data_IF_371445000739
#
_entry.id   IF_371445000739
#
_cell.length_a   1.000
_cell.length_b   1.000
_cell.length_c   1.000
_cell.angle_alpha   90.00
_cell.angle_beta   90.00
_cell.angle_gamma   90.00
#
_symmetry.space_group_name_H-M   'P 1'
#
loop_
_entity.id
_entity.type
_entity.pdbx_description
1 polymer ?
#
# COMPACT_ATOMS: atom_id res chain seq x y z
N UNK A 1 -16.78 -17.31 -4.18
CA UNK A 1 -15.20 -16.98 -4.85
C UNK A 1 -14.99 -15.09 -4.13
N UNK A 2 -13.99 -15.38 -2.97
CA UNK A 2 -13.53 -14.35 -2.19
C UNK A 2 -13.58 -12.70 -3.08
N UNK A 3 -13.69 -11.98 -2.58
CA UNK A 3 -13.84 -10.28 -3.28
C UNK A 3 -12.48 -9.67 -2.40
N UNK A 4 -11.65 -8.92 -3.27
CA UNK A 4 -10.75 -8.32 -2.76
C UNK A 4 -10.33 -6.41 -2.55
N UNK A 5 -10.44 -5.79 -2.00
CA UNK A 5 -10.10 -4.42 -3.02
C UNK A 5 -8.86 -3.92 -2.58
N UNK A 6 -7.83 -3.73 -3.67
CA UNK A 6 -6.58 -3.26 -3.41
C UNK A 6 -6.85 -1.32 -3.42
N UNK A 7 -5.91 -1.20 -2.53
CA UNK A 7 -5.66 0.92 -2.62
C UNK A 7 -4.73 0.81 -2.42
N UNK A 8 -3.43 1.67 -3.29
CA UNK A 8 -2.36 1.87 -2.79
C UNK A 8 -1.27 2.71 -4.60
N UNK A 9 -0.06 3.18 -3.84
CA UNK A 9 0.08 3.87 -4.70
C UNK A 9 0.93 3.26 -6.22
N UNK A 10 1.81 4.11 -6.41
CA UNK A 10 2.70 3.28 -7.88
C UNK A 10 3.54 2.18 -7.88
N UNK A 11 3.44 1.56 -6.28
CA UNK A 11 4.20 0.31 -6.07
C UNK A 11 2.67 -0.66 -6.14
N UNK A 12 2.16 -0.13 -6.47
CA UNK A 12 0.30 -1.50 -6.67
C UNK A 12 0.92 -1.48 -8.06
N UNK A 13 0.27 -0.07 -8.33
CA UNK A 13 -0.22 -0.17 -10.03
C UNK A 13 0.77 0.27 -11.26
N UNK A 14 2.42 0.20 -10.60
CA UNK A 14 3.54 0.76 -11.66
C UNK A 14 3.23 2.20 -12.28
N UNK A 15 4.26 2.62 -12.55
CA UNK A 15 4.25 4.13 -13.32
C UNK A 15 4.78 3.74 -15.25
N UNK A 16 5.16 4.80 -15.17
CA UNK A 16 5.91 4.58 -16.79
C UNK A 16 6.90 3.84 -16.68
N UNK A 17 7.16 2.57 -17.32
CA UNK A 17 8.01 1.30 -17.73
C UNK A 17 8.52 0.92 -16.69
N UNK A 18 7.47 0.33 -15.54
CA UNK A 18 7.27 -0.53 -14.57
C UNK A 18 5.64 -0.87 -14.35
N UNK A 19 5.73 -2.24 -13.81
CA UNK A 19 4.70 -2.83 -13.72
C UNK A 19 4.63 -3.15 -12.24
N UNK A 20 3.53 -2.38 -11.46
CA UNK A 20 3.57 -2.48 -9.99
C UNK A 20 2.98 -4.17 -9.32
N UNK A 21 2.63 -4.43 -8.04
CA UNK A 21 2.57 -5.25 -8.00
C UNK A 21 1.22 -6.13 -7.95
N UNK A 22 -0.03 -5.46 -8.59
CA UNK A 22 -1.06 -5.70 -8.49
C UNK A 22 -1.25 -6.69 -9.72
N UNK A 23 -1.01 -6.40 -10.65
CA UNK A 23 -1.14 -7.73 -11.95
C UNK A 23 -0.73 -8.93 -11.81
N UNK A 24 0.30 -8.97 -10.90
CA UNK A 24 1.21 -10.27 -10.37
C UNK A 24 -0.11 -10.88 -9.44
N UNK A 25 -0.39 -10.16 -8.30
CA UNK A 25 -1.02 -10.20 -7.15
C UNK A 25 -2.51 -11.15 -8.31
N UNK A 26 -3.12 -10.21 -8.81
CA UNK A 26 -4.36 -10.63 -9.76
C UNK A 26 -4.18 -12.08 -10.97
N UNK A 27 -2.91 -12.49 -11.21
CA UNK A 27 -2.53 -13.93 -11.35
C UNK A 27 -2.94 -14.81 -10.76
N UNK A 28 -1.48 -14.66 -9.30
CA UNK A 28 -1.83 -15.65 -8.56
C UNK A 28 -3.43 -15.55 -7.85
N UNK A 29 -4.48 -15.12 -8.07
CA UNK A 29 -5.73 -14.90 -7.12
C UNK A 29 -6.40 -15.33 -8.13
N UNK A 30 -6.00 -16.01 -9.34
CA UNK A 30 -7.16 -16.57 -10.41
C UNK A 30 -7.52 -17.63 -9.65
N UNK A 31 -9.12 -17.91 -10.18
CA UNK A 31 -9.63 -18.62 -9.80
C UNK A 31 -10.30 -19.00 -8.17
N UNK A 32 -9.59 -18.42 -7.36
CA UNK A 32 -9.76 -18.09 -5.53
C UNK A 32 -10.30 -16.71 -5.21
N UNK A 33 -9.93 -15.52 -5.99
CA UNK A 33 -10.46 -13.94 -5.76
C UNK A 33 -10.94 -13.16 -7.14
N UNK A 34 -11.55 -12.09 -6.78
CA UNK A 34 -11.47 -10.89 -8.09
C UNK A 34 -11.44 -10.00 -6.98
N UNK A 35 -10.48 -9.41 -7.71
CA UNK A 35 -9.68 -8.13 -7.47
C UNK A 35 -10.44 -7.13 -7.81
N UNK A 36 -10.50 -5.97 -7.15
CA UNK A 36 -10.84 -4.86 -7.46
C UNK A 36 -10.26 -3.78 -7.33
N UNK A 37 -9.85 -2.52 -7.95
CA UNK A 37 -8.73 -1.33 -7.09
C UNK A 37 -9.11 -0.12 -8.40
N UNK A 38 -8.78 1.12 -7.53
CA UNK A 38 -9.13 1.87 -8.90
C UNK A 38 -8.13 2.12 -9.61
N UNK A 39 -8.51 2.74 -11.04
CA UNK A 39 -7.69 2.61 -12.18
C UNK A 39 -6.66 4.24 -11.96
N UNK A 40 -6.56 4.59 -10.83
CA UNK A 40 -5.41 5.61 -10.37
C UNK A 40 -4.73 5.32 -9.06
N UNK A 41 -3.91 6.54 -9.19
CA UNK A 41 -2.14 6.43 -8.38
C UNK A 41 -3.25 6.91 -6.56
N UNK A 42 -3.28 6.15 -6.23
CA UNK A 42 -4.10 6.79 -4.49
C UNK A 42 -2.84 7.46 -3.64
N UNK A 43 -2.23 7.91 -4.27
CA UNK A 43 -1.06 9.03 -3.34
C UNK A 43 -0.80 8.85 -1.82
N UNK A 44 -0.98 9.67 -1.40
CA UNK A 44 -0.83 10.03 -0.13
C UNK A 44 -2.11 9.32 1.04
N UNK A 45 -2.26 9.91 1.95
CA UNK A 45 -3.25 9.05 3.04
C UNK A 45 -4.25 10.23 2.90
N UNK A 46 -3.93 11.50 2.81
CA UNK A 46 -5.59 12.29 2.66
C UNK A 46 -5.80 12.43 1.22
N UNK A 47 -5.22 12.25 0.24
CA UNK A 47 -5.98 12.00 -1.25
C UNK A 47 -6.65 10.68 -1.36
N UNK A 48 -6.09 9.76 -0.55
CA UNK A 48 -7.09 8.34 -0.09
C UNK A 48 -8.23 8.01 0.64
N UNK A 49 -8.09 8.92 1.41
CA UNK A 49 -9.21 9.29 2.73
C UNK A 49 -10.21 10.21 1.89
N UNK A 50 -10.01 11.40 0.78
CA UNK A 50 -11.01 11.89 0.08
C UNK A 50 -11.37 11.21 -1.10
N UNK A 51 -10.90 10.04 -1.71
CA UNK A 51 -11.52 9.59 -2.98
C UNK A 51 -11.95 8.16 -2.99
N UNK A 52 -11.72 7.53 -1.53
CA UNK A 52 -11.87 5.87 -1.49
C UNK A 52 -13.30 5.68 -1.41
N UNK A 53 -13.94 6.61 -1.20
CA UNK A 53 -15.73 6.82 -1.79
C UNK A 53 -15.95 6.33 -2.78
N UNK A 54 -15.47 6.79 -4.09
CA UNK A 54 -15.84 7.10 -5.37
C UNK A 54 -15.29 6.07 -6.09
N UNK A 55 -14.00 5.16 -5.51
CA UNK A 55 -13.34 4.72 -6.03
C UNK A 55 -14.52 2.80 -5.58
N UNK A 56 -15.07 3.40 -4.25
CA UNK A 56 -15.71 2.11 -3.92
C UNK A 56 -16.90 2.09 -4.37
N UNK A 57 -17.65 3.00 -5.20
CA UNK A 57 -18.58 2.82 -6.58
C UNK A 57 -18.41 1.92 -7.50
N UNK A 58 -16.86 1.67 -7.46
CA UNK A 58 -16.96 0.45 -9.03
C UNK A 58 -16.70 -0.98 -8.38
N UNK A 59 -17.00 -1.26 -7.34
CA UNK A 59 -17.05 -2.61 -7.02
C UNK A 59 -17.98 -2.83 -6.16
N UNK A 60 -18.29 -4.32 -5.63
CA UNK A 60 -19.86 -4.58 -4.79
C UNK A 60 -19.35 -4.87 -3.29
N UNK A 61 -18.79 -3.21 -3.13
CA UNK A 61 -18.43 -2.93 -1.54
C UNK A 61 -19.19 -3.76 -0.42
N UNK A 62 -20.06 -3.61 -0.37
CA UNK A 62 -20.73 -4.81 0.15
C UNK A 62 -20.82 -6.69 0.70
N UNK A 63 -19.62 -6.46 -0.34
CA UNK A 63 -19.52 -8.13 -0.75
C UNK A 63 -17.86 -8.55 -0.40
N UNK A 64 -17.02 -7.65 -0.51
CA UNK A 64 -16.02 -7.37 -0.15
C UNK A 64 -15.34 -7.97 1.12
N UNK A 65 -14.60 -9.15 0.97
CA UNK A 65 -14.09 -9.85 2.16
C UNK A 65 -12.85 -9.55 3.11
N UNK A 66 -12.06 -9.04 1.75
CA UNK A 66 -10.48 -8.33 2.42
C UNK A 66 -10.14 -6.96 1.66
N UNK A 67 -9.77 -6.06 2.34
CA UNK A 67 -9.14 -4.44 1.57
C UNK A 67 -7.68 -4.67 2.13
N UNK A 68 -6.75 -4.80 1.05
CA UNK A 68 -5.25 -4.58 1.33
C UNK A 68 -5.46 -3.01 0.90
N UNK A 69 -4.19 -2.33 1.97
CA UNK A 69 -4.24 -1.14 1.40
C UNK A 69 -3.08 -0.33 1.95
N UNK A 70 -2.33 0.66 1.34
CA UNK A 70 -1.07 1.43 1.38
C UNK A 70 -0.94 2.66 1.32
N UNK A 71 -0.67 3.41 1.96
CA UNK A 71 0.04 4.83 2.14
C UNK A 71 1.38 5.07 2.95
N UNK A 72 2.05 6.12 2.55
CA UNK A 72 3.46 6.43 3.19
C UNK A 72 4.18 7.11 2.10
N UNK A 73 4.64 6.54 0.80
CA UNK A 73 5.44 6.72 0.14
C UNK A 73 5.49 8.09 -0.34
N UNK A 74 3.97 8.42 -0.32
CA UNK A 74 4.30 9.84 -1.33
C UNK A 74 3.54 10.73 0.35
N UNK A 75 3.53 10.20 1.40
CA UNK A 75 3.53 10.86 2.70
C UNK A 75 4.66 11.28 3.18
N UNK A 76 5.92 10.41 3.02
CA UNK A 76 7.35 10.95 3.26
C UNK A 76 8.55 11.26 2.31
N UNK A 77 7.41 12.35 1.11
CA UNK A 77 7.98 13.12 0.12
C UNK A 77 8.29 14.39 0.72
N UNK A 78 9.75 14.54 0.54
CA UNK A 78 9.92 15.96 0.54
C UNK A 78 10.33 16.74 -0.63
N UNK A 79 10.23 17.99 -0.57
CA UNK A 79 10.40 18.78 -1.71
C UNK A 79 11.60 19.54 -1.86
N UNK A 80 12.23 20.31 -2.71
CA UNK A 80 12.68 21.31 -1.96
C UNK A 80 13.66 21.45 -1.34
N UNK A 81 14.10 20.52 -0.07
CA UNK A 81 14.91 20.50 1.30
C UNK A 81 13.94 20.42 2.25
N UNK A 82 12.66 20.54 2.64
CA UNK A 82 11.85 20.75 2.77
C UNK A 82 11.20 19.51 4.10
N UNK A 83 10.57 19.40 4.87
CA UNK A 83 10.08 18.12 5.95
C UNK A 83 8.93 17.50 4.85
N UNK A 84 8.63 16.51 5.34
CA UNK A 84 7.70 15.64 4.22
C UNK A 84 6.09 16.20 4.43
N UNK A 85 5.75 15.70 3.40
CA UNK A 85 4.45 16.73 3.29
C UNK A 85 3.32 16.55 4.52
N UNK A 86 2.96 15.43 5.07
CA UNK A 86 2.15 15.87 6.27
C UNK A 86 2.95 16.03 7.21
N UNK A 87 3.02 16.64 8.60
CA UNK A 87 3.61 15.87 9.97
C UNK A 87 3.47 14.54 10.35
N UNK A 88 3.96 14.06 11.02
CA UNK A 88 3.76 12.92 11.87
C UNK A 88 2.33 12.96 12.58
N UNK A 89 1.73 13.75 13.09
CA UNK A 89 1.02 13.95 13.79
C UNK A 89 -0.50 14.04 12.90
N UNK A 90 0.05 14.69 11.45
CA UNK A 90 -1.17 14.72 10.77
C UNK A 90 -1.85 13.04 9.75
N UNK A 91 -0.39 12.46 9.52
CA UNK A 91 -0.37 11.18 8.96
C UNK A 91 -0.56 10.21 10.09
N UNK A 92 -0.64 10.44 11.40
CA UNK A 92 -1.70 9.49 12.08
C UNK A 92 -3.16 9.39 12.18
N UNK A 93 -3.48 10.89 11.99
CA UNK A 93 -4.79 11.27 12.03
C UNK A 93 -5.74 10.62 10.36
N UNK A 94 -4.82 10.98 9.81
CA UNK A 94 -5.39 10.81 8.40
C UNK A 94 -5.30 8.95 8.42
N UNK A 95 -4.68 8.55 8.20
CA UNK A 95 -4.72 6.60 8.70
C UNK A 95 -6.23 6.16 9.48
N UNK A 96 -6.27 6.96 10.66
CA UNK A 96 -7.10 6.99 11.67
C UNK A 96 -8.63 6.67 10.74
N UNK A 97 -8.58 7.82 10.44
CA UNK A 97 -9.92 8.28 9.64
C UNK A 97 -10.42 7.42 8.01
N UNK A 98 -8.51 7.35 7.47
CA UNK A 98 -9.03 6.42 6.16
C UNK A 98 -9.44 4.90 6.74
N UNK A 99 -8.88 4.53 8.02
CA UNK A 99 -9.23 2.56 8.52
C UNK A 99 -11.10 3.24 8.91
N UNK A 100 -11.49 3.89 9.45
CA UNK A 100 -12.68 4.07 9.92
C UNK A 100 -13.66 4.19 8.64
N UNK A 101 -13.14 5.05 7.28
CA UNK A 101 -14.01 5.30 6.10
C UNK A 101 -14.08 3.63 5.54
N UNK A 102 -12.97 3.00 5.41
CA UNK A 102 -12.93 1.70 5.15
C UNK A 102 -13.72 1.01 5.50
N UNK A 103 -13.88 0.91 6.89
CA UNK A 103 -15.06 0.16 7.65
C UNK A 103 -16.37 0.30 7.76
N UNK A 104 -16.49 1.22 7.17
CA UNK A 104 -17.93 2.14 6.86
C UNK A 104 -18.04 1.49 5.63
N UNK A 105 -17.39 1.76 4.42
CA UNK A 105 -17.41 1.53 3.19
C UNK A 105 -17.59 -0.18 2.83
N UNK A 106 -16.66 -1.25 3.30
CA UNK A 106 -16.73 -2.42 3.33
C UNK A 106 -17.14 -3.02 4.76
N UNK A 107 -18.12 -3.12 5.14
CA UNK A 107 -17.93 -3.55 6.60
C UNK A 107 -18.40 -5.20 6.74
N UNK A 108 -17.78 -6.02 5.86
CA UNK A 108 -17.93 -7.02 5.88
C UNK A 108 -16.29 -7.48 5.69
N UNK A 109 -15.55 -6.93 5.16
CA UNK A 109 -13.68 -6.68 4.84
C UNK A 109 -13.01 -7.08 6.25
N UNK A 110 -12.17 -7.86 5.91
CA UNK A 110 -10.93 -7.74 7.23
C UNK A 110 -10.17 -6.39 6.53
N UNK A 111 -9.26 -5.64 7.13
CA UNK A 111 -8.50 -5.08 6.63
C UNK A 111 -7.17 -5.54 6.71
N UNK A 112 -6.14 -5.63 5.42
CA UNK A 112 -4.46 -5.74 5.44
C UNK A 112 -4.03 -4.59 5.21
N UNK A 113 -3.32 -3.54 5.94
CA UNK A 113 -2.30 -2.38 5.69
C UNK A 113 -0.98 -3.50 5.12
N UNK A 114 -0.44 -2.36 4.77
CA UNK A 114 1.22 -2.97 3.90
C UNK A 114 1.96 -1.60 4.04
N UNK A 115 3.37 -1.81 4.72
CA UNK A 115 4.01 -0.58 5.02
C UNK A 115 4.77 -0.01 3.59
N UNK A 116 5.20 0.68 3.95
CA UNK A 116 5.85 1.71 2.67
C UNK A 116 7.12 1.07 2.55
N UNK A 117 7.53 0.57 1.17
CA UNK A 117 8.92 -0.07 0.83
C UNK A 117 9.90 0.96 1.23
N UNK A 118 11.26 0.47 1.19
CA UNK A 118 12.58 0.96 0.71
C UNK A 118 12.79 1.68 0.02
N UNK A 119 13.60 2.78 -0.58
CA UNK A 119 14.02 3.53 -1.64
C UNK A 119 15.49 3.64 -1.33
N UNK A 120 16.32 3.91 -2.73
CA UNK A 120 17.68 3.90 -2.85
C UNK A 120 17.90 5.22 -3.17
N UNK A 121 18.15 5.52 -1.98
CA UNK A 121 19.11 7.12 -1.66
C UNK A 121 19.71 7.78 -2.71
N UNK A 122 20.73 6.82 -2.95
CA UNK A 122 21.66 7.53 -4.11
C UNK A 122 21.23 8.08 -5.63
N UNK A 123 20.23 7.35 -5.66
CA UNK A 123 19.76 7.30 -7.41
C UNK A 123 18.45 8.72 -7.56
N UNK A 124 18.30 9.53 -6.05
CA UNK A 124 17.25 10.77 -6.33
C UNK A 124 18.62 12.16 -6.63
N UNK A 125 18.25 12.47 -7.57
CA UNK A 125 18.87 13.70 -8.22
C UNK A 125 18.25 14.90 -8.44
N UNK A 126 16.65 14.71 -8.62
CA UNK A 126 16.06 16.11 -8.49
C UNK A 126 15.88 16.66 -6.77
N UNK A 127 14.94 17.62 -7.39
CA UNK A 127 14.49 18.57 -5.94
C UNK A 127 13.58 17.76 -5.01
N UNK A 128 12.54 16.58 -5.58
CA UNK A 128 12.14 15.40 -4.59
C UNK A 128 12.88 14.39 -4.22
N UNK A 129 12.84 13.88 -2.77
CA UNK A 129 13.35 12.78 -1.71
C UNK A 129 12.97 12.36 -1.39
N UNK A 130 12.78 10.59 -0.90
CA UNK A 130 12.64 10.57 0.45
C UNK A 130 13.78 9.65 1.16
N UNK A 131 13.75 9.57 2.25
CA UNK A 131 14.68 9.12 2.79
C UNK A 131 14.27 7.56 3.63
N UNK A 132 15.16 6.27 3.45
CA UNK A 132 14.94 4.95 4.64
C UNK A 132 14.92 5.52 6.23
N UNK A 133 15.13 6.71 6.36
CA UNK A 133 14.88 6.99 7.97
C UNK A 133 13.31 7.66 8.10
N UNK A 134 12.72 8.43 7.06
CA UNK A 134 11.39 9.21 7.14
C UNK A 134 10.21 8.10 6.98
N UNK A 135 10.62 7.04 6.19
CA UNK A 135 10.14 5.72 5.72
C UNK A 135 10.01 4.97 6.65
N UNK A 136 11.08 4.27 7.72
CA UNK A 136 10.78 3.83 8.88
C UNK A 136 10.05 4.35 10.15
N UNK A 137 10.38 5.75 10.20
CA UNK A 137 9.29 6.72 11.12
C UNK A 137 7.70 6.75 11.07
N UNK A 138 7.63 6.66 9.30
CA UNK A 138 6.02 6.88 9.21
C UNK A 138 5.59 5.09 8.87
N UNK A 139 6.27 3.99 8.61
CA UNK A 139 6.02 2.89 9.03
C UNK A 139 5.37 2.40 10.29
N UNK A 140 6.43 2.93 11.40
CA UNK A 140 6.20 3.16 12.73
C UNK A 140 5.14 3.44 13.27
N UNK A 141 5.03 4.41 12.74
CA UNK A 141 3.45 5.19 13.01
C UNK A 141 2.39 4.62 12.60
N UNK A 142 2.51 4.38 11.07
CA UNK A 142 1.07 3.23 10.88
C UNK A 142 1.15 1.51 11.45
N UNK A 143 2.12 1.32 12.23
CA UNK A 143 2.02 0.02 12.66
C UNK A 143 1.23 0.33 13.88
N UNK A 144 1.96 1.45 14.81
CA UNK A 144 0.93 1.62 16.10
C UNK A 144 -0.34 2.03 15.47
N UNK A 145 -0.99 2.76 14.35
CA UNK A 145 -2.28 3.18 14.10
C UNK A 145 -2.65 1.71 14.17
N UNK A 146 -2.00 1.07 13.40
CA UNK A 146 -2.96 -0.31 12.64
C UNK A 146 -3.52 -0.92 14.08
N UNK A 147 -2.40 -1.64 14.94
CA UNK A 147 -2.37 -2.37 15.69
C UNK A 147 -3.21 -1.66 16.85
N UNK A 148 -3.77 -0.49 17.45
CA UNK A 148 -4.57 0.21 18.25
C UNK A 148 -5.82 -0.26 17.47
N UNK A 149 -5.74 -0.15 16.34
CA UNK A 149 -6.99 -0.37 15.82
C UNK A 149 -7.44 -1.44 15.30
N UNK A 150 -6.63 -2.80 15.81
CA UNK A 150 -6.83 -4.23 15.35
C UNK A 150 -6.87 -4.70 13.59
N UNK A 151 -6.03 -3.98 13.26
CA UNK A 151 -5.75 -3.92 11.71
C UNK A 151 -4.12 -4.90 11.37
N UNK A 152 -4.47 -5.89 10.72
CA UNK A 152 -3.35 -6.72 10.07
C UNK A 152 -2.49 -6.20 9.23
N UNK A 153 -1.28 -6.13 9.74
CA UNK A 153 0.20 -5.38 9.06
C UNK A 153 0.78 -6.25 8.47
N UNK A 154 1.51 -6.23 6.83
CA UNK A 154 2.57 -6.99 6.36
C UNK A 154 3.21 -5.95 6.11
N UNK A 155 4.47 -5.77 6.79
CA UNK A 155 5.82 -5.43 6.65
C UNK A 155 6.51 -5.49 5.03
N UNK A 156 6.41 -4.52 4.42
CA UNK A 156 6.85 -4.59 2.70
C UNK A 156 8.48 -3.83 3.13
N UNK A 157 8.51 -3.10 4.23
CA UNK A 157 9.79 -2.42 4.41
C UNK A 157 10.96 -3.86 4.39
N UNK A 158 10.49 -5.14 5.17
CA UNK A 158 11.15 -5.91 5.78
C UNK A 158 11.45 -6.79 4.38
N UNK A 159 10.27 -7.42 3.73
CA UNK A 159 10.36 -7.51 2.25
C UNK A 159 11.63 -7.68 1.55
N UNK A 160 10.80 -6.30 1.40
CA UNK A 160 12.08 -5.51 0.35
C UNK A 160 13.20 -4.76 0.27
N UNK A 161 13.94 -4.64 1.84
CA UNK A 161 15.05 -3.92 2.13
C UNK A 161 16.24 -4.83 2.37
N UNK A 162 16.30 -6.48 1.52
CA UNK A 162 17.30 -7.17 0.85
C UNK A 162 17.23 -7.53 -0.26
N UNK A 163 16.52 -6.73 -1.39
CA UNK A 163 16.12 -7.44 -2.35
C UNK A 163 17.12 -6.69 -3.20
N UNK A 164 17.69 -7.52 -4.45
CA UNK A 164 19.29 -6.78 -5.19
C UNK A 164 18.58 -5.42 -5.62
N UNK A 165 19.57 -5.08 -5.82
CA UNK A 165 19.69 -3.43 -6.73
C UNK A 165 19.16 -4.15 -7.98
N UNK A 166 19.29 -4.95 -9.13
CA UNK A 166 18.97 -5.14 -9.94
C UNK A 166 16.87 -5.14 -10.13
N UNK A 167 16.63 -5.61 -8.78
CA UNK A 167 15.30 -5.44 -8.97
C UNK A 167 14.56 -4.35 -9.11
N UNK A 168 15.39 -3.30 -8.79
CA UNK A 168 14.95 -1.71 -8.68
C UNK A 168 15.27 -0.91 -9.96
N UNK A 169 14.10 -0.58 -10.63
CA UNK A 169 14.17 0.27 -11.77
C UNK A 169 14.31 1.43 -11.39
N UNK A 170 14.54 2.22 -10.73
CA UNK A 170 14.57 3.63 -10.25
C UNK A 170 14.77 3.71 -9.15
N UNK A 171 14.58 5.08 -8.22
CA UNK A 171 14.83 5.31 -6.32
C UNK A 171 13.74 4.77 -5.74
N UNK A 172 12.71 4.14 -6.52
CA UNK A 172 11.31 4.23 -5.67
C UNK A 172 11.13 2.73 -6.31
N UNK A 173 10.74 2.32 -7.94
CA UNK A 173 10.08 1.39 -7.96
C UNK A 173 10.59 0.15 -8.20
N UNK A 174 10.26 -0.79 -9.08
CA UNK A 174 10.57 -2.12 -8.85
C UNK A 174 10.44 -2.59 -10.30
N UNK A 175 11.96 -3.73 -10.96
CA UNK A 175 11.18 -4.48 -12.00
C UNK A 175 10.46 -5.22 -11.92
N UNK A 176 10.14 -6.32 -13.18
CA UNK A 176 9.02 -7.24 -12.13
C UNK A 176 9.42 -8.19 -11.83
N UNK A 177 10.60 -8.60 -11.20
CA UNK A 177 11.03 -9.59 -10.24
C UNK A 177 10.92 -8.94 -8.86
N UNK A 178 11.05 -7.93 -8.79
CA UNK A 178 10.78 -7.04 -7.56
C UNK A 178 9.13 -7.12 -7.22
N UNK A 179 8.39 -6.60 -8.12
CA UNK A 179 7.14 -6.64 -7.52
C UNK A 179 6.74 -7.97 -7.94
N UNK A 180 7.08 -8.92 -8.49
CA UNK A 180 6.48 -9.90 -8.21
C UNK A 180 6.63 -10.53 -6.64
N UNK A 181 8.00 -10.22 -6.79
CA UNK A 181 8.39 -10.90 -5.24
C UNK A 181 7.53 -10.39 -3.50
N UNK A 182 6.98 -9.00 -4.08
CA UNK A 182 5.80 -8.02 -3.34
C UNK A 182 5.15 -9.10 -3.75
N UNK A 183 4.28 -9.09 -4.59
CA UNK A 183 3.14 -9.82 -4.85
C UNK A 183 2.42 -11.33 -3.77
N UNK A 184 3.99 -11.88 -4.10
CA UNK A 184 3.96 -13.42 -3.12
C UNK A 184 4.20 -12.96 -1.64
N UNK A 185 4.60 -12.36 -1.31
CA UNK A 185 4.34 -11.92 0.20
C UNK A 185 2.75 -11.32 0.59
N UNK A 186 2.69 -9.86 -0.61
CA UNK A 186 0.68 -9.86 -0.30
C UNK A 186 -0.30 -10.95 -0.12
N UNK A 187 -0.06 -11.78 -1.74
CA UNK A 187 -1.07 -13.09 -1.72
C UNK A 187 -0.33 -14.22 -0.16
N UNK A 188 0.28 -14.03 -0.08
CA UNK A 188 0.88 -15.02 1.13
C UNK A 188 -0.57 -14.26 2.65
N UNK A 189 0.30 -13.41 2.89
CA UNK A 189 -0.89 -12.37 3.72
C UNK A 189 -1.80 -12.34 4.17
N UNK A 190 -2.74 -12.20 2.55
CA UNK A 190 -4.15 -11.61 1.96
C UNK A 190 -4.72 -13.75 2.27
N UNK A 191 -4.22 -14.28 1.50
CA UNK A 191 -4.75 -15.66 1.45
C UNK A 191 -5.02 -15.98 3.61
N UNK A 192 -3.91 -15.78 3.77
CA UNK A 192 -3.57 -16.19 5.40
C UNK A 192 -4.96 -15.32 6.54
N UNK A 193 -5.06 -14.51 6.40
CA UNK A 193 -6.20 -13.41 6.59
C UNK A 193 -7.51 -14.07 6.13
N UNK A 194 -7.90 -14.34 4.90
CA UNK A 194 -9.39 -14.97 4.00
C UNK A 194 -9.63 -16.24 4.63
N UNK A 195 -8.47 -17.32 4.90
CA UNK A 195 -8.51 -18.50 5.31
C UNK A 195 -9.32 -18.52 7.30
N UNK A 196 -8.52 -17.42 7.60
CA UNK A 196 -8.85 -17.35 9.20
C UNK A 196 -10.58 -16.84 9.57
N UNK A 197 -11.04 -16.61 8.48
CA UNK A 197 -12.69 -16.47 9.16
C UNK A 197 -14.04 -17.19 8.50
N UNK A 198 -13.23 -18.64 8.51
CA UNK A 198 -14.07 -19.47 8.11
C UNK A 198 -14.08 -20.99 9.42
#
# INVERSE_FOLDING_TARGET
>A
MKQVFLLGDSIRMGNQGTTGYEPFLRQKSLGACVCHSPQENCQFAQYALRHVHQWAEDCPAGEIDLVIFNCGLWDVLRMFGDDPLPPPEVYDLMLRRLVARLRLLFPRAALLFLTSTPTVEARYTGPSRRTNDDIRQYNAIARSVMEELGVAVLDLFAVARDFPLAWRHDHVHYTDAGSQALADAIFAAGTAILNTGE
#
